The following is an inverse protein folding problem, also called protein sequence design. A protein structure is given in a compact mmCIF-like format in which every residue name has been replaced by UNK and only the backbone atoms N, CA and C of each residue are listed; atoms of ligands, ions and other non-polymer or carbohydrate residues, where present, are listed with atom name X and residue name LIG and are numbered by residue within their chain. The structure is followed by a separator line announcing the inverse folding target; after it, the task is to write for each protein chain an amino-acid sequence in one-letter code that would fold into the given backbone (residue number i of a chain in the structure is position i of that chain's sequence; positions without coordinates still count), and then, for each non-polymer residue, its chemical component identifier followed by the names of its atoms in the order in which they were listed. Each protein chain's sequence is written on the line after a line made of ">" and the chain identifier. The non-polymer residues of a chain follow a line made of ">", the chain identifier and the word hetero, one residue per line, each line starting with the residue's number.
data_IF_829535325204
#
_entry.id   IF_829535325204
#
_cell.length_a   1.000
_cell.length_b   1.000
_cell.length_c   1.000
_cell.angle_alpha   90.00
_cell.angle_beta   90.00
_cell.angle_gamma   90.00
#
_symmetry.space_group_name_H-M   'P 1'
#
loop_
_entity.id
_entity.type
_entity.pdbx_description
1 polymer ?
#
# COMPACT_ATOMS: atom_id res chain seq x y z
N UNK A 1 -16.02 -5.88 -41.48
CA UNK A 1 -17.03 -5.57 -40.80
C UNK A 1 -17.18 -6.89 -39.79
N UNK A 2 -17.29 -8.55 -40.46
CA UNK A 2 -16.71 -9.44 -39.46
C UNK A 2 -15.64 -9.47 -38.79
N UNK A 3 -14.61 -9.10 -39.55
CA UNK A 3 -12.81 -9.30 -38.82
C UNK A 3 -12.89 -8.24 -37.60
N UNK A 4 -14.01 -6.96 -38.18
CA UNK A 4 -13.49 -5.94 -36.58
C UNK A 4 -14.19 -6.07 -35.49
N UNK A 5 -15.59 -6.69 -35.70
CA UNK A 5 -16.35 -7.29 -34.26
C UNK A 5 -15.82 -8.32 -34.03
N UNK A 6 -14.64 -9.21 -34.61
CA UNK A 6 -14.27 -10.11 -34.05
C UNK A 6 -12.96 -9.99 -33.65
N UNK A 7 -12.38 -9.15 -33.73
CA UNK A 7 -10.99 -8.46 -33.28
C UNK A 7 -11.73 -7.64 -31.85
N UNK A 8 -12.86 -6.36 -32.38
CA UNK A 8 -13.33 -6.34 -30.41
C UNK A 8 -13.82 -7.42 -29.90
N UNK A 9 -14.27 -8.29 -30.09
CA UNK A 9 -14.35 -9.50 -29.02
C UNK A 9 -12.88 -10.19 -28.56
N UNK A 10 -11.89 -9.96 -29.06
CA UNK A 10 -10.99 -10.62 -29.02
C UNK A 10 -10.45 -9.51 -27.73
N UNK A 11 -10.35 -8.31 -28.24
CA UNK A 11 -9.59 -7.01 -27.20
C UNK A 11 -10.58 -7.07 -26.17
N UNK A 12 -11.73 -7.39 -26.13
CA UNK A 12 -12.94 -7.54 -24.91
C UNK A 12 -12.65 -8.64 -24.05
N UNK A 13 -11.84 -9.96 -24.23
CA UNK A 13 -11.41 -11.42 -23.69
C UNK A 13 -10.14 -10.58 -23.07
N UNK A 14 -9.39 -10.43 -23.60
CA UNK A 14 -7.98 -9.71 -23.24
C UNK A 14 -7.82 -8.79 -22.04
N UNK A 15 -8.70 -7.60 -22.33
CA UNK A 15 -9.24 -6.82 -21.51
C UNK A 15 -9.78 -7.30 -19.95
N UNK A 16 -10.64 -8.05 -20.23
CA UNK A 16 -10.97 -9.19 -18.98
C UNK A 16 -10.23 -9.84 -18.42
N UNK A 17 -9.10 -10.14 -19.04
CA UNK A 17 -8.02 -11.33 -18.37
C UNK A 17 -7.08 -10.62 -17.34
N UNK A 18 -6.97 -9.40 -17.89
CA UNK A 18 -5.96 -7.92 -17.67
C UNK A 18 -6.84 -7.64 -16.03
N UNK A 19 -8.02 -7.34 -16.41
CA UNK A 19 -8.75 -6.52 -14.85
C UNK A 19 -9.17 -7.93 -14.00
N UNK A 20 -8.90 -8.89 -14.47
CA UNK A 20 -9.13 -10.33 -13.15
C UNK A 20 -7.87 -10.43 -12.92
N UNK A 21 -6.45 -10.14 -13.62
CA UNK A 21 -5.55 -10.40 -12.57
C UNK A 21 -4.72 -8.89 -12.03
N UNK A 22 -5.39 -7.64 -12.71
CA UNK A 22 -5.62 -6.40 -11.46
C UNK A 22 -6.05 -6.83 -10.17
N UNK A 23 -7.14 -7.05 -10.34
CA UNK A 23 -8.14 -7.24 -9.27
C UNK A 23 -7.94 -8.22 -8.34
N UNK A 24 -7.15 -10.02 -8.69
CA UNK A 24 -6.10 -10.71 -8.06
C UNK A 24 -5.17 -10.07 -6.88
N UNK A 25 -4.37 -9.37 -8.06
CA UNK A 25 -3.00 -8.35 -7.55
C UNK A 25 -3.46 -7.30 -6.29
N UNK A 26 -4.43 -6.48 -6.81
CA UNK A 26 -5.04 -6.21 -5.64
C UNK A 26 -5.13 -6.28 -4.26
N UNK A 27 -6.11 -7.48 -4.75
CA UNK A 27 -6.52 -8.21 -3.18
C UNK A 27 -5.52 -8.85 -2.37
N UNK A 28 -4.43 -9.33 -3.25
CA UNK A 28 -2.84 -10.06 -2.58
C UNK A 28 -2.32 -9.02 -2.39
N UNK A 29 -1.89 -7.56 -2.54
CA UNK A 29 -1.36 -6.15 -2.35
C UNK A 29 -2.66 -5.66 -0.50
N UNK A 30 -3.93 -5.77 -0.87
CA UNK A 30 -4.44 -5.76 0.28
C UNK A 30 -4.11 -6.05 2.02
N UNK A 31 -4.04 -7.67 1.57
CA UNK A 31 -3.73 -8.37 2.13
C UNK A 31 -2.39 -8.44 3.03
N UNK A 32 -1.48 -8.15 2.29
CA UNK A 32 -0.06 -7.54 2.57
C UNK A 32 0.10 -6.63 3.58
N UNK A 33 -0.87 -5.31 3.20
CA UNK A 33 -0.80 -4.26 3.80
C UNK A 33 -1.95 -4.56 5.29
N UNK A 34 -2.87 -5.09 4.84
CA UNK A 34 -3.00 -5.70 6.51
C UNK A 34 -2.23 -6.07 6.99
N UNK A 35 -2.01 -7.27 6.77
CA UNK A 35 -0.49 -7.70 7.43
C UNK A 35 0.39 -6.88 8.21
N UNK A 36 1.30 -5.99 7.18
CA UNK A 36 1.78 -4.55 7.52
C UNK A 36 1.06 -4.09 8.73
N UNK A 37 -0.40 -3.45 8.67
CA UNK A 37 -0.96 -2.60 9.77
C UNK A 37 -1.07 -3.79 10.82
N UNK A 38 -1.06 -4.74 11.35
CA UNK A 38 -0.97 -5.37 12.41
C UNK A 38 0.53 -5.59 12.71
N UNK A 39 0.89 -5.87 11.83
CA UNK A 39 2.49 -5.37 12.08
C UNK A 39 2.92 -4.49 12.89
N UNK A 40 2.60 -3.20 12.42
CA UNK A 40 3.08 -2.13 13.49
C UNK A 40 2.00 -1.70 14.70
N UNK A 41 0.96 -2.73 14.92
CA UNK A 41 0.45 -2.57 16.09
C UNK A 41 1.08 -3.13 16.80
N UNK A 42 1.42 -4.80 16.60
CA UNK A 42 2.68 -4.98 17.45
C UNK A 42 4.18 -4.28 17.83
N UNK A 43 4.13 -3.69 17.18
CA UNK A 43 5.59 -2.59 17.05
C UNK A 43 4.92 -1.50 17.86
N UNK A 44 4.13 -1.00 17.84
CA UNK A 44 3.31 0.06 19.14
C UNK A 44 3.21 -0.43 20.36
N UNK A 45 2.98 -2.09 20.51
CA UNK A 45 3.24 -2.38 21.83
C UNK A 45 4.23 -2.39 22.19
N UNK A 46 5.08 -3.18 21.54
CA UNK A 46 6.42 -3.48 22.04
C UNK A 46 7.12 -2.54 22.58
N UNK A 47 7.04 -1.02 21.50
CA UNK A 47 7.47 0.39 21.97
C UNK A 47 6.83 0.62 22.90
N UNK A 48 5.78 0.94 23.33
CA UNK A 48 4.85 0.94 25.14
C UNK A 48 5.34 0.37 25.80
N UNK A 49 5.74 -1.01 25.90
CA UNK A 49 6.22 -1.52 26.87
C UNK A 49 7.41 -1.61 27.35
N UNK A 50 8.57 -1.16 26.29
CA UNK A 50 10.22 -1.05 26.14
C UNK A 50 9.99 0.36 27.17
N UNK A 51 9.42 1.24 26.92
CA UNK A 51 8.99 2.81 27.69
C UNK A 51 9.16 2.94 28.71
N UNK A 52 7.56 1.87 29.42
CA UNK A 52 7.56 1.49 30.66
C UNK A 52 8.78 0.75 31.18
N UNK A 53 9.11 -0.06 30.95
CA UNK A 53 10.54 -0.82 31.72
C UNK A 53 12.02 0.34 31.94
N UNK A 54 11.99 1.10 30.38
CA UNK A 54 12.99 2.15 30.78
C UNK A 54 12.63 3.47 31.79
N UNK A 55 10.95 3.83 32.06
CA UNK A 55 10.56 4.70 32.86
C UNK A 55 10.93 4.02 35.04
N UNK A 56 11.12 2.81 34.06
CA UNK A 56 11.55 1.70 36.14
C UNK A 56 12.58 1.63 36.03
N UNK A 57 13.65 1.85 35.16
CA UNK A 57 14.87 2.10 35.12
C UNK A 57 15.41 3.45 35.77
N UNK A 58 14.51 4.45 35.13
CA UNK A 58 14.87 5.65 35.41
C UNK A 58 14.62 5.94 37.17
N UNK A 59 13.15 5.37 37.59
CA UNK A 59 12.90 5.31 38.89
C UNK A 59 13.73 4.94 39.87
N UNK A 60 14.81 3.53 39.33
CA UNK A 60 15.83 2.73 40.29
C UNK A 60 16.87 3.03 40.19
N UNK A 61 17.06 3.85 39.40
CA UNK A 61 18.60 4.93 39.06
C UNK A 61 18.35 5.60 40.06
N UNK A 62 16.80 6.73 40.42
CA UNK A 62 16.86 7.79 41.14
C UNK A 62 17.11 7.48 42.57
N UNK A 63 16.79 6.18 42.94
CA UNK A 63 16.41 5.59 44.74
C UNK A 63 17.99 5.18 44.73
N UNK A 64 18.55 4.22 43.44
CA UNK A 64 19.93 3.97 43.98
C UNK A 64 20.41 5.63 44.09
N UNK A 65 20.52 6.68 43.39
CA UNK A 65 21.37 8.10 44.08
C UNK A 65 21.22 8.56 44.81
N UNK A 66 19.71 8.43 45.61
CA UNK A 66 19.08 8.61 47.08
C UNK A 66 20.02 8.12 48.20
N UNK A 67 20.77 6.78 47.41
CA UNK A 67 21.41 5.89 48.82
C UNK A 67 22.85 6.37 48.76
N UNK A 68 23.33 6.51 47.32
CA UNK A 68 24.35 6.69 47.23
C UNK A 68 25.02 8.12 47.70
N UNK A 69 23.81 9.20 47.67
CA UNK A 69 24.05 10.08 48.42
C UNK A 69 24.10 10.13 49.87
N UNK A 70 23.66 9.70 50.54
CA UNK A 70 23.32 8.76 52.08
C UNK A 70 25.09 8.32 52.22
N UNK A 71 25.29 7.41 51.75
CA UNK A 71 26.64 6.80 51.78
C UNK A 71 27.74 7.86 51.74
N UNK A 72 27.51 8.76 50.67
CA UNK A 72 28.62 9.93 50.62
C UNK A 72 29.08 10.44 52.00
N UNK A 73 27.53 11.18 52.85
CA UNK A 73 27.24 12.03 53.82
C UNK A 73 27.59 11.14 54.82
N UNK A 74 27.49 10.08 55.09
CA UNK A 74 28.50 8.87 56.30
C UNK A 74 29.90 8.65 55.98
N UNK A 75 30.18 8.58 54.74
CA UNK A 75 31.61 8.51 54.78
C UNK A 75 32.30 10.38 54.84
N UNK A 76 31.55 11.05 54.58
CA UNK A 76 32.19 12.47 55.10
C UNK A 76 31.74 12.34 57.10
N UNK A 77 30.92 11.75 57.62
CA UNK A 77 30.70 12.04 58.89
C UNK A 77 31.95 11.42 59.27
N UNK A 78 31.92 10.21 58.73
CA UNK A 78 33.33 9.00 59.10
C UNK A 78 34.69 9.40 59.27
N UNK A 79 34.84 10.52 57.91
CA UNK A 79 36.10 11.25 58.07
C UNK A 79 36.11 12.29 58.95
N UNK A 80 35.37 12.63 59.33
CA UNK A 80 35.30 14.17 60.32
C UNK A 80 35.32 13.41 61.89
N UNK A 81 34.62 11.78 62.06
CA UNK A 81 35.10 11.44 63.50
C UNK A 81 36.25 10.75 63.63
N UNK A 82 36.82 10.28 62.46
CA UNK A 82 38.31 9.85 62.51
C UNK A 82 39.47 10.82 62.72
N UNK A 83 39.12 12.21 62.28
CA UNK A 83 40.07 13.24 62.71
C UNK A 83 39.76 13.98 63.77
N UNK A 84 38.50 14.29 64.56
CA UNK A 84 38.85 13.83 65.61
C UNK A 84 39.16 13.42 66.42
N UNK A 85 39.25 12.00 66.55
CA UNK A 85 39.94 10.83 67.32
C UNK A 85 41.42 10.82 67.05
N UNK A 86 42.07 11.22 66.09
CA UNK A 86 43.34 11.46 65.82
C UNK A 86 43.75 13.01 66.79
N UNK A 87 43.24 13.41 66.71
CA UNK A 87 43.28 15.03 67.40
C UNK A 87 43.69 14.25 68.69
N UNK A 88 42.40 14.13 69.14
CA UNK A 88 42.38 13.15 71.22
C UNK A 88 43.34 12.24 71.23
N UNK A 89 43.80 11.42 70.00
CA UNK A 89 44.92 10.21 70.02
C UNK A 89 46.37 10.87 70.07
N UNK A 90 46.69 11.96 69.50
CA UNK A 90 47.55 13.05 69.91
C UNK A 90 47.81 14.20 71.16
N UNK A 91 46.53 14.28 71.71
CA UNK A 91 45.96 15.16 72.76
C UNK A 91 46.74 14.02 74.26
N UNK A 92 46.79 12.82 73.77
CA UNK A 92 46.81 11.64 75.07
C UNK A 92 47.88 11.56 74.71
N UNK A 93 49.08 11.86 73.86
CA UNK A 93 50.60 11.64 73.99
C UNK A 93 51.33 10.13 73.60
N UNK A 94 52.36 10.26 74.46
CA UNK A 94 52.70 8.09 74.01
C UNK A 94 51.84 7.17 74.39
N UNK A 95 50.54 7.57 74.58
CA UNK A 95 49.12 6.60 75.36
C UNK A 95 48.31 7.04 74.24
N UNK A 96 48.74 7.70 73.20
CA UNK A 96 47.71 7.60 72.71
C UNK A 96 48.16 6.81 71.45
N UNK A 97 49.08 6.44 70.67
CA UNK A 97 49.56 5.87 69.12
C UNK A 97 48.88 5.10 68.65
N UNK A 98 48.63 3.89 69.59
CA UNK A 98 48.22 3.15 68.79
C UNK A 98 46.58 3.44 67.78
N UNK A 99 45.83 4.64 69.47
CA UNK A 99 44.88 5.20 68.61
C UNK A 99 44.98 6.16 66.97
N UNK A 100 45.96 6.46 66.95
CA UNK A 100 46.54 7.38 66.12
C UNK A 100 46.49 6.94 65.09
N UNK A 101 47.22 5.94 64.76
CA UNK A 101 47.29 4.79 63.35
C UNK A 101 45.78 4.70 63.11
N UNK A 102 44.82 3.88 64.14
CA UNK A 102 43.84 3.40 63.65
C UNK A 102 42.84 4.47 62.97
N UNK A 103 42.85 5.58 64.13
CA UNK A 103 42.28 6.84 62.91
C UNK A 103 42.26 7.34 62.02
N UNK A 104 43.51 7.64 61.71
CA UNK A 104 44.58 8.00 60.48
C UNK A 104 44.28 6.39 59.13
N UNK A 105 43.82 5.45 59.96
CA UNK A 105 43.52 4.32 58.78
C UNK A 105 42.28 4.77 58.28
N UNK A 106 41.32 4.52 59.67
CA UNK A 106 39.66 4.74 59.17
C UNK A 106 39.77 6.09 58.11
N UNK A 107 40.65 7.13 58.65
CA UNK A 107 40.46 8.71 57.73
C UNK A 107 40.42 8.09 56.26
N UNK A 108 41.57 7.76 56.02
CA UNK A 108 42.15 6.94 54.15
C UNK A 108 40.79 6.02 54.20
N UNK A 109 40.11 5.53 54.96
CA UNK A 109 39.12 4.62 54.52
C UNK A 109 37.92 5.29 54.16
N UNK A 110 37.65 6.00 54.95
CA UNK A 110 36.82 7.39 54.46
C UNK A 110 36.79 8.31 53.58
N UNK A 111 38.03 8.50 52.93
CA UNK A 111 38.20 9.73 51.68
C UNK A 111 38.18 8.55 50.75
N UNK A 112 38.53 6.79 50.75
CA UNK A 112 38.31 5.70 49.40
C UNK A 112 36.99 6.32 48.96
N UNK A 113 35.94 5.50 50.53
CA UNK A 113 34.66 5.59 49.90
C UNK A 113 33.60 6.88 49.75
N UNK A 114 34.70 7.80 49.91
CA UNK A 114 33.91 9.38 49.15
C UNK A 114 34.48 9.30 47.61
N UNK A 115 35.46 9.00 47.56
CA UNK A 115 35.93 8.84 46.14
C UNK A 115 35.08 7.61 45.26
N UNK A 116 34.88 6.71 45.74
CA UNK A 116 34.16 5.67 45.24
C UNK A 116 32.62 5.77 45.08
N UNK A 117 31.91 6.94 46.15
CA UNK A 117 30.68 7.15 45.88
C UNK A 117 30.07 8.34 44.91
N UNK A 118 31.22 8.89 44.45
CA UNK A 118 31.65 10.22 43.71
C UNK A 118 31.25 9.42 42.29
N UNK A 119 32.38 8.25 42.04
CA UNK A 119 32.28 7.65 40.61
C UNK A 119 31.21 6.50 40.36
N UNK A 120 30.21 6.43 41.64
CA UNK A 120 29.07 5.66 41.38
C UNK A 120 27.80 6.65 41.12
N UNK A 121 28.18 7.53 41.79
CA UNK A 121 27.15 9.19 41.45
C UNK A 121 26.67 9.57 39.95
N UNK A 122 28.40 9.78 39.15
CA UNK A 122 27.95 9.80 38.38
C UNK A 122 28.12 8.79 37.06
N UNK A 123 27.87 7.54 37.44
CA UNK A 123 27.68 6.68 36.52
C UNK A 123 26.00 6.90 36.67
N UNK A 124 25.34 6.86 37.81
CA UNK A 124 23.95 6.94 37.52
C UNK A 124 23.08 8.00 37.00
N UNK A 125 23.88 9.24 36.98
CA UNK A 125 23.53 10.27 36.18
C UNK A 125 23.85 9.83 34.91
N UNK A 126 24.51 9.34 34.23
CA UNK A 126 24.92 9.10 33.15
C UNK A 126 23.78 7.86 32.76
N UNK A 127 23.25 6.89 33.09
CA UNK A 127 21.94 6.12 33.48
C UNK A 127 20.45 7.09 33.53
N UNK A 128 20.52 7.74 34.44
CA UNK A 128 19.47 8.87 34.21
C UNK A 128 19.18 10.10 32.93
N UNK A 129 20.27 10.34 32.36
CA UNK A 129 20.28 10.83 31.11
C UNK A 129 20.43 10.10 30.15
N UNK A 130 21.03 8.91 30.11
CA UNK A 130 20.63 8.02 28.95
C UNK A 130 18.79 7.39 28.59
N UNK A 131 18.39 7.12 29.77
CA UNK A 131 17.61 6.96 30.15
C UNK A 131 15.81 7.37 29.69
N UNK A 132 16.06 9.49 29.70
CA UNK A 132 15.91 10.28 29.23
C UNK A 132 15.86 9.89 28.01
N UNK A 133 17.16 10.29 27.18
CA UNK A 133 17.34 9.93 25.57
C UNK A 133 16.49 8.77 25.42
N UNK A 134 16.46 7.88 25.95
CA UNK A 134 15.47 6.09 25.14
C UNK A 134 14.17 6.85 25.56
N UNK A 135 13.71 7.37 26.59
CA UNK A 135 12.19 7.41 26.56
C UNK A 135 11.86 8.44 25.56
N UNK A 136 12.27 9.45 24.96
CA UNK A 136 12.50 10.54 24.17
C UNK A 136 12.37 9.88 23.00
N UNK A 137 13.07 9.33 22.61
CA UNK A 137 13.21 8.44 21.57
C UNK A 137 12.29 7.36 20.90
N UNK A 138 11.54 6.20 21.89
CA UNK A 138 10.71 5.65 22.41
C UNK A 138 9.38 6.53 21.74
N UNK A 139 8.96 7.72 22.26
CA UNK A 139 7.88 8.40 22.21
C UNK A 139 7.95 8.94 20.57
N UNK A 140 8.85 9.07 19.91
CA UNK A 140 9.40 9.28 19.14
C UNK A 140 9.10 8.53 17.88
N UNK A 141 9.46 6.95 18.17
CA UNK A 141 9.06 5.73 17.71
C UNK A 141 7.59 5.70 17.75
N UNK A 142 6.93 5.58 18.58
CA UNK A 142 5.36 5.80 18.91
C UNK A 142 4.72 6.62 18.02
N UNK A 143 4.95 7.76 17.34
CA UNK A 143 4.27 8.40 16.45
C UNK A 143 5.02 8.13 14.79
N UNK A 144 5.81 7.69 15.00
CA UNK A 144 6.22 6.75 13.46
C UNK A 144 5.57 5.92 13.23
N UNK A 145 5.27 4.67 14.52
CA UNK A 145 4.79 3.45 14.26
C UNK A 145 3.06 3.99 13.79
N UNK A 146 2.29 4.69 14.81
CA UNK A 146 0.70 5.15 14.27
C UNK A 146 1.07 5.84 12.71
N UNK A 147 2.06 7.19 12.65
CA UNK A 147 1.96 7.33 11.22
C UNK A 147 1.92 5.81 9.96
N UNK A 148 2.53 5.14 10.45
CA UNK A 148 2.93 3.90 8.92
C UNK A 148 1.85 3.38 9.53
N UNK A 149 1.04 3.08 10.50
CA UNK A 149 -0.55 2.46 10.43
C UNK A 149 -1.05 3.16 9.77
N UNK A 150 -1.40 4.93 9.42
CA UNK A 150 -2.58 5.31 8.97
C UNK A 150 -2.27 5.64 7.16
N UNK A 151 -0.80 5.60 7.27
CA UNK A 151 -0.02 5.16 5.48
C UNK A 151 -0.35 3.77 5.06
N UNK A 152 -0.53 2.53 6.14
CA UNK A 152 -0.96 1.38 5.85
C UNK A 152 -2.36 1.50 5.62
N UNK A 153 -3.37 1.78 6.22
CA UNK A 153 -5.11 1.39 5.84
C UNK A 153 -4.96 2.72 4.89
N UNK A 154 -4.62 3.75 4.43
CA UNK A 154 -4.63 4.66 3.10
C UNK A 154 -4.63 3.77 1.82
N UNK A 155 -3.15 2.85 1.82
CA UNK A 155 -2.65 2.28 1.22
C UNK A 155 -3.80 0.65 0.71
N UNK A 156 -4.59 0.14 1.66
CA UNK A 156 -5.49 -0.49 1.74
C UNK A 156 -6.87 -0.05 1.35
N UNK A 157 -7.09 1.26 1.52
CA UNK A 157 -8.30 1.87 0.91
C UNK A 157 -8.03 2.00 -0.79
N UNK A 158 -7.00 2.20 -0.83
CA UNK A 158 -6.45 2.30 -2.72
C UNK A 158 -6.39 1.40 -3.19
N UNK A 159 -6.17 0.15 -2.57
CA UNK A 159 -5.92 -1.19 -3.43
C UNK A 159 -7.44 -1.49 -2.95
N UNK A 160 -8.42 -1.37 -2.17
CA UNK A 160 -10.09 -1.83 -2.56
C UNK A 160 -10.49 -1.10 -3.85
N UNK A 161 -10.43 0.40 -3.55
CA UNK A 161 -10.39 1.15 -4.81
C UNK A 161 -10.51 0.46 -6.06
N UNK A 162 -8.99 -0.08 -6.14
CA UNK A 162 -8.39 -1.10 -7.79
C UNK A 162 -9.23 -1.79 -8.03
N UNK A 163 -9.71 -2.97 -6.67
CA UNK A 163 -10.51 -3.89 -6.71
C UNK A 163 -11.81 -3.36 -7.22
N UNK A 164 -12.67 -2.71 -7.02
CA UNK A 164 -13.50 -1.80 -7.51
C UNK A 164 -13.69 -1.56 -8.92
N UNK A 165 -13.01 -1.13 -8.96
CA UNK A 165 -12.36 -0.51 -10.79
C UNK A 165 -12.35 -1.59 -11.63
N UNK A 166 -11.78 -2.46 -11.48
CA UNK A 166 -11.48 -4.28 -12.36
C UNK A 166 -12.82 -4.77 -12.16
N UNK A 167 -13.51 -4.38 -11.26
CA UNK A 167 -14.64 -5.47 -11.32
C UNK A 167 -15.63 -4.40 -12.17
N UNK A 168 -15.46 -2.86 -12.23
CA UNK A 168 -16.69 -2.27 -13.21
C UNK A 168 -16.23 -2.34 -14.52
N UNK A 169 -14.75 -2.66 -14.89
CA UNK A 169 -14.02 -2.80 -15.98
C UNK A 169 -14.41 -4.20 -16.79
N UNK A 170 -14.79 -5.07 -16.26
CA UNK A 170 -14.88 -6.57 -16.14
C UNK A 170 -16.91 -6.63 -16.24
N UNK A 171 -17.43 -5.87 -16.13
CA UNK A 171 -18.75 -5.72 -16.19
C UNK A 171 -19.21 -4.84 -17.42
N UNK A 172 -18.20 -3.72 -18.24
CA UNK A 172 -18.35 -3.00 -18.97
C UNK A 172 -18.00 -3.90 -19.93
N UNK A 173 -16.81 -5.10 -20.08
CA UNK A 173 -16.19 -5.69 -21.30
C UNK A 173 -17.89 -7.15 -21.35
N UNK A 174 -18.51 -7.46 -20.39
CA UNK A 174 -19.24 -8.02 -20.56
C UNK A 174 -20.50 -7.08 -21.44
N UNK A 175 -21.09 -6.39 -21.23
CA UNK A 175 -21.88 -5.62 -21.88
C UNK A 175 -21.45 -5.40 -23.54
N UNK A 176 -19.86 -5.44 -23.35
CA UNK A 176 -19.14 -4.94 -25.30
C UNK A 176 -19.16 -6.56 -25.70
N UNK A 177 -18.86 -7.52 -25.16
CA UNK A 177 -19.09 -8.20 -25.77
C UNK A 177 -20.50 -9.36 -26.41
N UNK A 178 -21.53 -8.82 -25.57
CA UNK A 178 -22.99 -9.12 -25.67
C UNK A 178 -23.34 -8.24 -27.13
N UNK A 179 -22.90 -6.67 -26.95
CA UNK A 179 -22.81 -5.76 -28.01
C UNK A 179 -22.31 -6.50 -28.80
N UNK A 180 -20.88 -6.60 -28.90
CA UNK A 180 -20.30 -7.75 -30.35
C UNK A 180 -21.42 -8.71 -30.97
N UNK A 181 -21.88 -9.48 -30.23
CA UNK A 181 -22.64 -10.48 -30.65
C UNK A 181 -23.63 -9.78 -31.56
N UNK A 182 -24.27 -9.04 -30.94
CA UNK A 182 -25.85 -8.60 -31.95
C UNK A 182 -24.94 -7.64 -32.73
N UNK A 183 -24.12 -7.20 -33.17
CA UNK A 183 -23.75 -6.37 -33.91
C UNK A 183 -23.42 -7.63 -35.53
N UNK A 184 -22.85 -8.64 -34.33
CA UNK A 184 -22.44 -10.00 -35.37
C UNK A 184 -23.43 -10.67 -36.22
N UNK A 185 -24.74 -10.58 -35.40
CA UNK A 185 -25.91 -11.14 -36.35
C UNK A 185 -26.66 -10.10 -37.00
N UNK A 186 -26.45 -8.86 -36.84
CA UNK A 186 -26.98 -7.90 -37.79
C UNK A 186 -26.09 -8.10 -39.13
N UNK A 187 -24.76 -8.06 -38.53
CA UNK A 187 -23.91 -8.19 -40.14
C UNK A 187 -24.07 -9.68 -41.21
N UNK A 188 -24.71 -10.48 -40.32
CA UNK A 188 -25.30 -11.53 -40.97
C UNK A 188 -26.45 -11.75 -41.68
N UNK A 189 -26.84 -10.90 -41.31
CA UNK A 189 -28.06 -10.34 -41.69
C UNK A 189 -28.57 -9.68 -42.90
N UNK A 190 -27.79 -8.49 -43.08
CA UNK A 190 -27.33 -7.21 -43.92
C UNK A 190 -26.65 -8.47 -45.05
N UNK A 191 -25.50 -9.20 -44.83
CA UNK A 191 -25.06 -10.27 -45.71
C UNK A 191 -25.78 -10.66 -46.83
N UNK A 192 -27.03 -11.36 -46.49
CA UNK A 192 -28.25 -12.17 -46.79
C UNK A 192 -28.97 -11.29 -47.40
N UNK A 193 -29.36 -10.10 -47.25
CA UNK A 193 -30.30 -8.99 -47.85
C UNK A 193 -29.35 -8.53 -48.86
N UNK A 194 -28.15 -8.66 -48.82
CA UNK A 194 -27.33 -7.83 -50.03
C UNK A 194 -27.05 -9.23 -50.90
N UNK A 195 -27.04 -10.45 -50.48
CA UNK A 195 -27.03 -11.36 -51.23
C UNK A 195 -28.27 -11.73 -52.43
N UNK A 196 -29.70 -11.41 -51.64
CA UNK A 196 -30.79 -11.27 -51.86
C UNK A 196 -31.19 -10.26 -52.80
N UNK A 197 -30.39 -8.55 -53.26
CA UNK A 197 -30.45 -7.90 -53.31
C UNK A 197 -29.80 -8.37 -55.09
N UNK A 198 -28.69 -8.61 -54.77
CA UNK A 198 -27.83 -9.15 -56.09
C UNK A 198 -28.26 -10.52 -56.79
N UNK A 199 -29.28 -11.49 -56.01
CA UNK A 199 -30.29 -12.06 -56.97
C UNK A 199 -31.71 -11.52 -57.50
N UNK A 200 -32.20 -10.23 -57.39
CA UNK A 200 -33.14 -9.60 -57.39
C UNK A 200 -32.16 -8.40 -58.31
N UNK A 201 -31.41 -8.23 -58.18
CA UNK A 201 -30.90 -6.82 -59.27
C UNK A 201 -30.74 -8.18 -60.94
N UNK A 202 -29.83 -9.55 -60.77
CA UNK A 202 -29.79 -10.31 -62.02
C UNK A 202 -31.09 -10.77 -62.58
N UNK A 203 -31.65 -11.10 -62.08
CA UNK A 203 -33.46 -11.27 -62.11
C UNK A 203 -34.22 -10.26 -63.10
N UNK A 204 -34.10 -8.84 -62.61
CA UNK A 204 -34.43 -7.73 -63.01
C UNK A 204 -33.66 -7.41 -64.43
N UNK A 205 -32.14 -7.97 -64.75
CA UNK A 205 -31.32 -7.09 -65.54
C UNK A 205 -31.90 -8.41 -66.93
N UNK A 206 -32.58 -9.73 -66.83
CA UNK A 206 -32.51 -10.74 -67.34
C UNK A 206 -34.02 -10.06 -67.79
N UNK A 207 -35.02 -9.79 -67.13
CA UNK A 207 -36.90 -9.76 -67.40
C UNK A 207 -36.46 -8.33 -68.12
N UNK A 208 -35.64 -7.30 -68.19
CA UNK A 208 -35.23 -6.16 -68.82
C UNK A 208 -34.79 -6.83 -70.09
N UNK A 209 -33.91 -7.42 -70.50
CA UNK A 209 -33.73 -7.84 -71.94
C UNK A 209 -34.54 -8.65 -72.89
N UNK A 210 -35.34 -9.87 -71.85
CA UNK A 210 -36.35 -10.11 -72.64
C UNK A 210 -37.60 -9.27 -72.75
N UNK A 211 -37.93 -7.87 -72.46
CA UNK A 211 -38.81 -7.02 -72.28
C UNK A 211 -38.26 -6.55 -73.67
N UNK A 212 -36.80 -6.26 -73.63
CA UNK A 212 -36.02 -5.34 -74.68
C UNK A 212 -36.50 -6.59 -76.18
N UNK A 213 -36.81 -7.44 -76.02
CA UNK A 213 -36.21 -8.73 -77.45
C UNK A 213 -37.79 -8.50 -77.39
N UNK A 214 -38.87 -8.59 -76.93
CA UNK A 214 -40.24 -8.52 -77.01
C UNK A 214 -40.91 -6.91 -77.66
N UNK A 215 -40.54 -6.10 -77.06
CA UNK A 215 -40.23 -4.83 -78.08
C UNK A 215 -39.74 -4.73 -79.22
N UNK A 216 -38.63 -5.53 -79.86
CA UNK A 216 -38.41 -5.55 -81.06
C UNK A 216 -39.06 -6.18 -81.73
N UNK A 217 -39.13 -7.52 -81.24
CA UNK A 217 -40.28 -8.59 -81.90
C UNK A 217 -42.00 -7.55 -82.35
N UNK A 218 -41.96 -6.86 -81.06
CA UNK A 218 -43.53 -6.08 -81.16
C UNK A 218 -43.51 -4.93 -82.72
N UNK A 219 -42.53 -4.51 -82.77
CA UNK A 219 -41.77 -3.18 -83.62
C UNK A 219 -41.92 -3.90 -84.70
N UNK A 220 -41.72 -5.27 -85.30
CA UNK A 220 -41.11 -5.73 -86.48
C UNK A 220 -42.90 -6.25 -86.83
N UNK A 221 -44.00 -6.67 -85.88
CA UNK A 221 -44.98 -7.35 -86.22
C UNK A 221 -45.68 -5.44 -86.59
N UNK A 222 -45.33 -4.76 -85.97
CA UNK A 222 -46.32 -3.47 -86.22
C UNK A 222 -45.38 -3.23 -87.22
N UNK A 223 -44.51 -3.07 -88.09
CA UNK A 223 -44.10 -2.99 -89.45
C UNK A 223 -44.26 -3.86 -90.44
N UNK A 224 -44.60 -4.91 -90.55
CA UNK A 224 -45.25 -5.70 -91.41
C UNK A 224 -46.75 -5.85 -91.05
N UNK A 225 -47.64 -5.33 -89.93
CA UNK A 225 -48.93 -5.21 -90.79
C UNK A 225 -49.35 -3.73 -91.19
N UNK A 226 -48.11 -2.95 -91.60
CA UNK A 226 -47.89 -1.34 -91.64
C UNK A 226 -48.04 -1.76 -93.31
N UNK A 227 -47.28 -2.37 -93.77
CA UNK A 227 -46.82 -3.10 -94.94
C UNK A 227 -48.01 -4.16 -95.24
N UNK A 228 -48.34 -4.59 -95.17
CA UNK A 228 -49.97 -5.25 -95.63
C UNK A 228 -51.07 -4.59 -95.50
N UNK A 229 -51.43 -3.17 -94.35
CA UNK A 229 -52.21 -2.15 -94.86
C UNK A 229 -51.84 -1.49 -96.05
N UNK A 230 -50.38 -1.06 -95.91
CA UNK A 230 -49.94 -0.41 -97.32
C UNK A 230 -50.24 -1.09 -98.92
N UNK A 231 -50.15 -2.64 -98.81
CA UNK A 231 -50.41 -3.03 -99.99
C UNK A 231 -52.49 -2.84 -100.26
N UNK A 232 -52.94 -2.60 -99.16
CA UNK A 232 -54.68 -2.58 -99.82
C UNK A 232 -55.19 -0.91 -99.60
N UNK A 233 -54.20 0.12 -99.60
CA UNK A 233 -54.00 1.25 -100.00
C UNK A 233 -54.30 1.22 -101.21
N UNK A 234 -55.01 1.37 -102.44
CA UNK A 234 -55.20 1.54 -103.65
C UNK A 234 -55.45 3.28 -103.35
N UNK A 235 -54.13 3.63 -104.04
CA UNK A 235 -54.32 5.54 -105.04
C UNK A 235 -55.48 5.93 -104.86
N UNK A 236 -55.87 6.55 -104.55
CA UNK A 236 -56.63 7.53 -104.85
C UNK A 236 -56.04 8.89 -105.83
#
# INVERSE_FOLDING_TARGET
>A
MSATIFESSQNAIDAKTVSDSAATTATDGSRIVENTHQGMQKVAEVVTHAAVSIKKLAASADEIGQIVAVIDDIADQTNLLALNAAIEAARAGEQGRGFAVVADEVRKLAERTAKATSEVTNMIKGIQQDTLTAVSGMEQGTLHVNSGRELAEQAGDSLREIVTMAQQVTNRITQIAAASKEQSSAAEQIARNIEHISKVTRETAVNSEQSAHVAVSLSQQAENLQQIVGRFKVNS
#
